data_IF_679098083687
#
_entry.id   IF_679098083687
#
_cell.length_a   1.000
_cell.length_b   1.000
_cell.length_c   1.000
_cell.angle_alpha   90.00
_cell.angle_beta   90.00
_cell.angle_gamma   90.00
#
_symmetry.space_group_name_H-M   'P 1'
#
loop_
_entity.id
_entity.type
_entity.pdbx_description
1 polymer ?
#
# COMPACT_ATOMS: atom_id res chain seq x y z
N UNK A 1 6.32 12.65 39.48
CA UNK A 1 6.05 11.54 37.97
C UNK A 1 7.19 11.96 37.28
N UNK A 2 8.61 10.85 36.94
CA UNK A 2 9.72 11.05 35.57
C UNK A 2 8.92 10.53 34.35
N UNK A 3 8.66 11.26 33.21
CA UNK A 3 8.67 10.92 32.05
C UNK A 3 9.71 10.33 32.00
N UNK A 4 9.71 8.47 32.03
CA UNK A 4 10.96 7.83 31.50
C UNK A 4 10.98 7.95 29.97
N UNK A 5 12.38 8.68 29.71
CA UNK A 5 12.26 8.60 28.30
C UNK A 5 12.00 7.38 27.44
N UNK A 6 10.92 7.77 26.62
CA UNK A 6 10.93 6.64 25.24
C UNK A 6 12.03 6.13 24.57
N UNK A 7 13.02 4.93 24.59
CA UNK A 7 14.08 4.32 24.27
C UNK A 7 13.66 3.87 23.26
N UNK A 8 14.19 4.65 21.69
CA UNK A 8 13.92 4.03 20.46
C UNK A 8 14.99 3.16 20.17
N UNK A 9 14.88 2.15 19.39
CA UNK A 9 16.12 1.42 18.50
C UNK A 9 15.24 1.69 17.41
N UNK A 10 16.62 1.90 16.21
CA UNK A 10 16.87 1.78 14.78
C UNK A 10 17.28 0.68 13.67
N UNK A 11 16.56 -0.13 13.34
CA UNK A 11 17.44 -0.79 12.21
C UNK A 11 16.81 -0.60 10.87
N UNK A 12 18.23 -0.37 10.50
CA UNK A 12 18.30 0.54 9.19
C UNK A 12 18.50 -0.70 8.22
N UNK A 13 17.93 -0.15 6.70
CA UNK A 13 17.15 -1.23 5.83
C UNK A 13 18.12 -2.36 5.36
N UNK A 14 19.47 -2.09 5.36
CA UNK A 14 20.31 -3.19 4.96
C UNK A 14 20.36 -4.41 6.35
N UNK A 15 19.82 -4.14 7.21
CA UNK A 15 20.33 -5.10 8.42
C UNK A 15 18.55 -5.71 8.44
N UNK A 16 17.66 -5.44 7.66
CA UNK A 16 16.57 -6.31 7.42
C UNK A 16 16.68 -7.38 7.28
N UNK A 17 15.92 -8.85 7.45
CA UNK A 17 16.12 -10.00 7.38
C UNK A 17 14.74 -10.41 6.65
N UNK A 18 13.78 -9.11 6.09
CA UNK A 18 12.62 -9.67 5.63
C UNK A 18 12.35 -7.95 4.40
N UNK A 19 11.32 -8.79 3.22
CA UNK A 19 11.61 -7.35 2.41
C UNK A 19 10.22 -7.60 2.08
N UNK A 20 9.53 -6.58 1.06
CA UNK A 20 8.25 -6.38 0.69
C UNK A 20 8.04 -7.02 -1.16
N UNK A 21 7.47 -8.07 -1.36
CA UNK A 21 7.83 -8.35 -2.66
C UNK A 21 6.57 -7.14 -3.42
N UNK A 22 6.92 -7.13 -5.11
CA UNK A 22 6.04 -6.38 -5.77
C UNK A 22 4.07 -6.82 -5.74
N UNK A 23 4.15 -7.54 -5.50
CA UNK A 23 2.64 -8.29 -4.51
C UNK A 23 2.12 -7.93 -3.50
N UNK A 24 2.83 -7.52 -2.66
CA UNK A 24 2.86 -6.94 -1.25
C UNK A 24 3.13 -8.22 -0.37
N UNK A 25 3.40 -9.09 -0.38
CA UNK A 25 3.99 -10.31 -0.28
C UNK A 25 5.43 -10.40 0.74
N UNK A 26 5.02 -10.60 2.07
CA UNK A 26 6.65 -10.17 3.01
C UNK A 26 6.99 -11.84 2.65
N UNK A 27 8.61 -11.73 2.97
CA UNK A 27 9.64 -12.58 2.25
C UNK A 27 10.85 -12.70 3.70
N UNK A 28 11.04 -13.85 3.66
CA UNK A 28 12.49 -13.88 4.46
C UNK A 28 13.73 -14.63 3.87
N UNK A 29 14.98 -14.83 4.43
CA UNK A 29 15.32 -15.81 3.83
C UNK A 29 14.85 -17.37 3.79
N UNK A 30 14.43 -17.38 4.52
CA UNK A 30 13.66 -18.53 4.05
C UNK A 30 11.95 -19.43 3.66
N UNK A 31 11.97 -18.40 2.90
CA UNK A 31 10.67 -17.59 1.98
C UNK A 31 9.66 -17.03 2.05
N UNK A 32 8.68 -16.77 1.50
CA UNK A 32 7.83 -16.23 2.33
C UNK A 32 6.54 -16.60 3.16
N UNK A 33 6.18 -15.68 3.61
CA UNK A 33 5.89 -15.71 5.50
C UNK A 33 4.03 -15.86 4.65
N UNK A 34 3.72 -17.17 5.36
CA UNK A 34 2.65 -18.22 5.75
C UNK A 34 1.50 -17.79 6.77
N UNK A 35 2.15 -17.29 7.71
CA UNK A 35 1.30 -17.15 9.02
C UNK A 35 0.98 -15.66 9.09
N UNK A 36 -0.44 -15.80 8.62
CA UNK A 36 -1.73 -14.67 8.64
C UNK A 36 -1.53 -13.79 9.06
N UNK A 37 -1.56 -14.11 10.75
CA UNK A 37 -1.37 -12.96 11.63
C UNK A 37 -0.12 -12.55 12.13
N UNK A 38 1.16 -12.78 11.62
CA UNK A 38 2.29 -11.91 11.26
C UNK A 38 1.84 -10.69 10.29
N UNK A 39 2.03 -11.87 8.68
CA UNK A 39 1.46 -10.86 8.03
C UNK A 39 0.59 -9.37 8.09
N UNK A 40 -0.83 -9.56 8.59
CA UNK A 40 -1.82 -8.50 9.31
C UNK A 40 -0.83 -8.08 10.29
N UNK A 41 -0.18 -8.23 11.09
CA UNK A 41 1.16 -7.43 11.73
C UNK A 41 1.80 -6.44 11.39
N UNK A 42 2.38 -6.96 10.25
CA UNK A 42 3.51 -6.26 9.24
C UNK A 42 2.88 -4.97 8.74
N UNK A 43 1.73 -5.43 7.83
CA UNK A 43 1.14 -4.51 7.19
C UNK A 43 0.77 -3.28 7.97
N UNK A 44 -0.05 -3.76 8.83
CA UNK A 44 -0.43 -2.88 10.00
C UNK A 44 0.58 -1.97 10.56
N UNK A 45 1.57 -2.44 10.76
CA UNK A 45 3.09 -1.33 11.39
C UNK A 45 3.72 -0.81 10.20
N UNK A 46 3.31 -1.11 8.95
CA UNK A 46 4.30 -0.19 8.19
C UNK A 46 3.62 1.62 8.33
N UNK A 47 5.20 2.05 8.57
CA UNK A 47 4.86 3.95 8.37
C UNK A 47 5.82 4.29 7.71
N UNK A 48 5.56 5.60 7.50
CA UNK A 48 6.79 6.31 6.87
C UNK A 48 7.05 7.68 7.59
N UNK A 49 8.71 8.39 7.31
CA UNK A 49 9.15 9.22 7.85
C UNK A 49 9.87 9.59 7.02
N UNK A 50 10.94 10.85 7.02
CA UNK A 50 11.85 11.33 6.20
C UNK A 50 12.60 10.34 5.62
N UNK A 51 13.23 9.49 6.21
CA UNK A 51 13.82 8.44 5.76
C UNK A 51 13.26 7.10 4.84
N UNK A 52 12.03 6.96 4.93
CA UNK A 52 11.29 5.92 4.05
C UNK A 52 10.27 5.24 4.94
N UNK A 53 10.22 3.61 4.38
CA UNK A 53 9.31 3.09 4.69
C UNK A 53 10.02 2.37 6.00
N UNK A 54 8.76 2.24 7.13
CA UNK A 54 9.63 1.12 8.48
C UNK A 54 8.86 0.87 8.79
N UNK A 55 8.95 -0.44 9.74
CA UNK A 55 7.46 -1.38 10.45
C UNK A 55 8.14 -0.88 11.86
N UNK A 56 6.66 -0.64 12.52
CA UNK A 56 6.59 0.28 13.59
C UNK A 56 6.22 -1.33 15.03
N UNK A 57 7.26 -1.28 15.79
CA UNK A 57 7.38 -2.52 16.47
C UNK A 57 7.30 -1.52 17.93
N UNK A 58 6.26 -1.70 19.04
CA UNK A 58 6.39 -1.77 20.39
C UNK A 58 6.46 -2.98 21.15
N UNK A 59 7.72 -2.59 22.14
CA UNK A 59 8.16 -3.72 22.76
C UNK A 59 7.62 -3.93 24.47
N UNK A 60 7.47 -2.71 24.75
CA UNK A 60 6.99 -2.52 25.95
C UNK A 60 6.43 -0.41 25.91
N UNK A 61 6.32 -0.38 27.26
CA UNK A 61 5.08 0.97 27.24
C UNK A 61 6.74 1.69 26.96
N UNK A 62 7.84 1.62 26.96
CA UNK A 62 8.77 2.81 27.48
C UNK A 62 9.98 2.60 26.03
N UNK A 63 10.06 1.16 24.75
CA UNK A 63 10.78 0.73 24.05
C UNK A 63 9.43 0.56 22.89
N UNK A 64 10.22 1.67 21.79
CA UNK A 64 9.62 1.41 20.28
C UNK A 64 10.84 0.80 19.53
N UNK A 65 10.87 0.36 18.19
CA UNK A 65 11.60 -0.15 17.52
C UNK A 65 10.93 0.48 16.02
N UNK A 66 11.98 1.18 15.41
CA UNK A 66 11.89 1.18 13.77
C UNK A 66 12.39 0.11 13.40
N UNK A 67 11.98 -0.43 12.11
CA UNK A 67 12.60 -1.42 11.13
C UNK A 67 12.62 -1.00 9.77
N UNK A 68 13.23 0.04 9.15
CA UNK A 68 13.32 0.32 8.15
C UNK A 68 13.39 -1.29 6.82
N UNK A 69 12.58 -1.43 5.81
CA UNK A 69 12.45 -2.73 4.60
C UNK A 69 12.78 -2.20 3.34
N UNK A 70 13.04 -3.29 3.17
CA UNK A 70 13.49 -3.79 1.50
C UNK A 70 11.87 -3.91 0.86
N UNK A 71 11.32 -2.93 -0.10
CA UNK A 71 10.37 -3.05 -1.04
C UNK A 71 10.92 -3.46 -2.74
N UNK A 72 10.14 -4.30 -3.24
CA UNK A 72 10.65 -4.43 -4.69
C UNK A 72 9.97 -3.45 -5.79
N UNK A 73 8.54 -3.03 -5.27
CA UNK A 73 7.72 -2.52 -5.88
C UNK A 73 7.27 -0.38 -5.12
N UNK A 74 6.56 -0.95 -3.99
CA UNK A 74 6.45 -0.06 -3.28
C UNK A 74 5.66 -0.67 -1.88
N UNK A 75 5.72 -0.16 -1.18
CA UNK A 75 5.36 -0.73 0.66
C UNK A 75 3.76 -0.20 0.44
N UNK A 76 2.85 0.23 -0.38
CA UNK A 76 1.51 0.87 -0.28
C UNK A 76 0.40 -0.23 -1.42
N UNK A 77 -0.12 -1.01 -1.17
CA UNK A 77 -1.08 -2.05 -1.71
C UNK A 77 -2.72 -1.37 -1.20
N UNK A 78 -3.83 -1.43 -2.48
CA UNK A 78 -4.92 -1.08 -2.05
C UNK A 78 -5.27 -2.75 -2.23
N UNK A 79 -5.51 -3.65 -1.05
CA UNK A 79 -5.80 -4.86 -0.64
C UNK A 79 -7.59 -4.52 -0.81
N UNK A 80 -8.55 -4.02 -0.42
CA UNK A 80 -9.33 -3.89 -0.93
C UNK A 80 -10.01 -2.78 -0.74
N UNK A 81 -11.36 -2.59 -1.66
CA UNK A 81 -12.31 -1.32 -1.75
C UNK A 81 -13.54 -1.87 -1.70
N UNK A 82 -13.93 -0.54 -1.17
CA UNK A 82 -15.78 -0.23 -0.27
C UNK A 82 -16.01 0.59 -1.48
N UNK A 83 -17.47 0.51 -2.22
CA UNK A 83 -18.04 1.11 -2.55
C UNK A 83 -19.56 0.93 -2.20
N UNK A 84 -20.18 1.89 -1.60
CA UNK A 84 -21.30 1.95 -0.76
C UNK A 84 -22.39 2.54 -1.92
N UNK A 85 -23.10 1.16 -2.29
CA UNK A 85 -24.44 1.48 -2.79
C UNK A 85 -24.43 2.35 -4.12
N UNK A 86 -23.68 1.25 -5.49
CA UNK A 86 -23.26 2.38 -6.53
C UNK A 86 -23.06 3.40 -6.55
N UNK A 87 -22.40 4.32 -5.48
CA UNK A 87 -21.45 5.65 -5.14
C UNK A 87 -20.17 5.61 -5.57
N UNK A 88 -20.14 6.89 -6.32
CA UNK A 88 -18.52 6.70 -6.91
C UNK A 88 -18.22 7.07 -5.68
N UNK A 89 -18.31 7.48 -4.57
CA UNK A 89 -17.78 7.67 -2.70
C UNK A 89 -17.19 6.60 -2.59
N UNK A 90 -16.00 5.52 -3.47
CA UNK A 90 -15.25 4.82 -3.40
C UNK A 90 -13.80 4.91 -2.59
N UNK A 91 -13.97 4.15 -1.14
CA UNK A 91 -12.69 4.40 -0.43
C UNK A 91 -12.50 2.57 -0.58
N UNK A 92 -10.31 2.92 -0.52
CA UNK A 92 -9.35 2.34 -0.71
C UNK A 92 -8.66 2.07 0.55
N UNK A 93 -8.87 0.61 0.63
CA UNK A 93 -8.66 -0.23 2.17
C UNK A 93 -6.99 -0.17 1.65
N UNK A 94 -5.93 0.18 2.36
CA UNK A 94 -4.55 -0.39 2.18
C UNK A 94 -4.03 -1.17 3.04
N UNK A 95 -2.94 -2.02 2.80
CA UNK A 95 -2.34 -2.65 3.53
C UNK A 95 -2.18 -2.63 4.95
N UNK A 96 -2.05 -1.25 4.97
CA UNK A 96 -1.86 -0.43 6.78
C UNK A 96 -3.34 -0.47 7.10
N UNK A 97 -4.07 -0.63 6.56
CA UNK A 97 -5.64 -0.91 7.23
C UNK A 97 -6.29 0.39 6.94
N UNK A 98 -5.35 1.81 6.51
CA UNK A 98 -6.12 3.24 6.07
C UNK A 98 -6.83 3.07 5.26
N UNK A 99 -7.69 3.74 5.48
CA UNK A 99 -8.79 4.41 3.91
C UNK A 99 -9.23 5.47 3.35
N UNK A 100 -8.48 5.54 2.29
CA UNK A 100 -8.50 6.51 1.23
C UNK A 100 -9.65 6.96 0.62
N UNK A 101 -9.68 8.01 0.31
CA UNK A 101 -11.00 8.33 -1.25
C UNK A 101 -9.79 7.46 -2.39
N UNK A 102 -10.71 7.24 -3.55
CA UNK A 102 -10.23 6.56 -4.92
C UNK A 102 -9.99 8.35 -5.58
N UNK A 103 -9.40 8.74 -6.30
CA UNK A 103 -8.97 9.56 -6.75
C UNK A 103 -8.61 9.69 -8.20
N UNK A 104 -9.35 9.58 -9.40
CA UNK A 104 -9.57 9.23 -10.17
C UNK A 104 -8.06 9.56 -11.20
N UNK A 105 -8.00 11.14 -11.31
CA UNK A 105 -7.28 11.79 -11.44
C UNK A 105 -6.02 11.66 -11.45
N UNK A 106 -5.14 10.96 -10.29
CA UNK A 106 -4.09 10.45 -10.02
C UNK A 106 -3.63 8.84 -10.28
N UNK A 107 -4.69 8.17 -10.71
CA UNK A 107 -4.41 6.75 -11.55
C UNK A 107 -3.39 6.87 -12.34
N UNK A 108 -2.57 5.43 -12.90
CA UNK A 108 -1.97 5.93 -13.46
C UNK A 108 -2.05 3.93 -13.64
N UNK A 109 -1.29 3.47 -15.27
CA UNK A 109 -1.12 2.43 -15.25
C UNK A 109 0.50 2.22 -15.62
N UNK A 110 1.29 1.23 -15.13
CA UNK A 110 2.63 0.88 -15.14
C UNK A 110 3.45 -0.20 -15.78
N UNK A 111 3.65 -1.07 -15.94
CA UNK A 111 3.99 -2.17 -16.67
C UNK A 111 2.91 -2.93 -16.40
N UNK A 112 1.88 -3.20 -16.54
CA UNK A 112 0.23 -3.48 -17.01
C UNK A 112 -0.17 -3.70 -15.25
N UNK A 113 0.08 -2.56 -14.37
CA UNK A 113 -0.03 -3.20 -13.35
C UNK A 113 -0.84 -1.68 -13.00
N UNK A 114 -2.14 -1.05 -12.34
CA UNK A 114 -2.63 0.28 -11.94
C UNK A 114 -1.92 0.83 -11.00
N UNK A 115 -1.87 1.76 -10.71
CA UNK A 115 -1.53 2.90 -9.24
C UNK A 115 -2.41 3.72 -9.36
N UNK A 116 -2.14 4.50 -7.96
CA UNK A 116 -2.63 6.05 -7.80
C UNK A 116 -1.29 6.22 -6.79
N UNK A 117 -1.58 8.11 -7.41
CA UNK A 117 -0.55 8.64 -6.34
C UNK A 117 -1.05 9.07 -5.03
N UNK A 118 -0.93 9.37 -3.81
CA UNK A 118 -1.85 10.00 -2.87
C UNK A 118 -0.11 10.66 -1.81
N UNK A 119 -0.67 11.65 -1.20
CA UNK A 119 0.38 12.15 -0.70
C UNK A 119 1.57 12.01 -1.19
N UNK A 120 2.36 12.23 -2.24
CA UNK A 120 3.37 11.42 -2.12
C UNK A 120 4.37 10.03 -2.88
N UNK A 121 3.10 9.69 -2.27
CA UNK A 121 3.24 8.10 -2.27
C UNK A 121 2.30 7.58 -3.44
N UNK A 122 3.05 6.18 -4.03
CA UNK A 122 2.86 5.53 -5.39
C UNK A 122 2.10 4.22 -4.42
N UNK A 123 0.61 4.43 -4.94
CA UNK A 123 -0.16 3.19 -4.15
C UNK A 123 -0.68 1.78 -4.78
N UNK A 124 -0.16 1.06 -5.36
CA UNK A 124 -0.44 -0.02 -6.12
C UNK A 124 -2.00 -0.63 -5.46
N UNK A 125 -2.42 -1.02 -6.70
CA UNK A 125 -4.08 -2.47 -6.56
C UNK A 125 -3.69 -3.40 -6.92
N UNK A 126 -3.83 -4.60 -5.98
CA UNK A 126 -3.76 -5.85 -5.95
C UNK A 126 -4.76 -6.49 -7.00
N UNK A 127 -5.01 -7.56 -7.18
CA UNK A 127 -6.10 -8.30 -8.23
C UNK A 127 -6.92 -8.12 -7.22
N UNK A 128 -7.09 -8.84 -6.23
CA UNK A 128 -8.50 -8.91 -5.49
C UNK A 128 -9.11 -6.99 -5.29
N UNK A 129 -8.47 -6.17 -5.08
CA UNK A 129 -8.94 -4.48 -5.49
C UNK A 129 -9.50 -4.36 -6.96
N UNK A 130 -8.48 -4.78 -7.90
CA UNK A 130 -9.19 -4.27 -9.62
C UNK A 130 -10.20 -5.30 -10.23
N UNK A 131 -10.60 -6.22 -9.15
CA UNK A 131 -11.70 -7.35 -9.81
C UNK A 131 -13.16 -6.33 -8.82
N UNK A 132 -12.63 -5.64 -7.74
CA UNK A 132 -13.84 -4.83 -7.60
C UNK A 132 -14.37 -3.53 -8.73
N UNK A 133 -13.32 -3.32 -8.71
CA UNK A 133 -13.25 -1.99 -9.75
C UNK A 133 -13.13 -2.56 -11.19
N UNK A 134 -12.98 -3.61 -11.76
CA UNK A 134 -13.32 -4.32 -12.95
C UNK A 134 -14.31 -3.82 -13.78
N UNK A 135 -15.77 -3.76 -13.60
CA UNK A 135 -17.13 -3.10 -13.86
C UNK A 135 -16.72 -1.14 -14.40
N UNK A 136 -16.02 -0.73 -13.57
CA UNK A 136 -15.80 0.88 -13.90
C UNK A 136 -14.94 0.97 -14.91
N UNK A 137 -13.81 -0.08 -14.38
CA UNK A 137 -12.59 -0.28 -15.83
C UNK A 137 -12.79 -0.14 -17.18
N UNK A 138 -12.67 0.77 -18.42
CA UNK A 138 -12.87 0.85 -19.43
C UNK A 138 -11.22 0.77 -20.15
N UNK A 139 -11.25 -0.06 -21.21
CA UNK A 139 -10.40 -0.15 -22.03
C UNK A 139 -10.51 -0.39 -23.27
N UNK A 140 -10.50 0.74 -24.07
CA UNK A 140 -10.61 1.17 -25.63
C UNK A 140 -9.54 1.16 -26.57
N UNK A 141 -9.03 1.07 -27.84
CA UNK A 141 -7.97 1.63 -28.59
C UNK A 141 -6.48 1.60 -27.43
N UNK A 142 -5.99 0.78 -26.78
CA UNK A 142 -5.18 1.18 -25.89
C UNK A 142 -5.36 2.41 -25.20
N UNK A 143 -5.80 2.94 -24.68
CA UNK A 143 -6.73 3.83 -23.65
C UNK A 143 -7.08 3.40 -22.58
N UNK A 144 -6.84 3.32 -21.45
CA UNK A 144 -7.47 3.01 -19.99
C UNK A 144 -8.43 3.82 -19.40
N UNK A 145 -9.34 3.55 -18.85
CA UNK A 145 -10.14 4.52 -17.98
C UNK A 145 -10.82 4.32 -17.06
N UNK A 146 -11.48 5.01 -16.59
CA UNK A 146 -12.43 4.13 -14.98
C UNK A 146 -13.63 5.18 -15.49
N UNK A 147 -14.37 4.36 -15.34
CA UNK A 147 -16.31 5.23 -14.88
C UNK A 147 -16.63 5.20 -14.24
N UNK A 148 -16.88 6.84 -13.36
CA UNK A 148 -17.72 7.24 -12.28
C UNK A 148 -18.72 8.33 -12.29
N UNK A 149 -19.69 8.18 -11.70
CA UNK A 149 -21.24 9.23 -11.91
C UNK A 149 -20.72 9.25 -13.43
N UNK A 150 -20.98 8.73 -14.47
CA UNK A 150 -20.99 8.87 -16.17
C UNK A 150 -20.27 9.10 -16.64
N UNK A 151 -19.25 9.91 -15.77
CA UNK A 151 -18.15 10.03 -16.42
C UNK A 151 -16.73 9.49 -16.08
N UNK A 152 -15.93 9.52 -17.32
CA UNK A 152 -15.29 8.95 -17.77
C UNK A 152 -13.97 9.33 -17.37
N UNK A 153 -12.96 8.96 -16.52
CA UNK A 153 -11.79 9.43 -16.30
C UNK A 153 -10.64 8.97 -16.94
N UNK A 154 -9.76 9.30 -17.99
CA UNK A 154 -8.46 8.99 -18.56
C UNK A 154 -7.59 8.35 -17.47
N UNK A 155 -6.93 6.98 -17.65
CA UNK A 155 -5.73 6.45 -16.81
C UNK A 155 -4.71 6.62 -17.67
N UNK A 156 -3.84 7.62 -17.65
CA UNK A 156 -2.27 7.63 -18.36
C UNK A 156 -1.63 6.43 -17.92
N UNK A 157 -1.01 6.12 -19.37
CA UNK A 157 0.30 4.36 -19.20
C UNK A 157 1.36 5.56 -19.13
N UNK A 158 2.20 5.61 -18.07
CA UNK A 158 3.95 5.63 -17.18
C UNK A 158 4.63 4.95 -17.96
N UNK A 159 5.98 4.95 -18.93
CA UNK A 159 6.97 4.42 -19.16
C UNK A 159 7.79 3.67 -17.73
N UNK A 160 8.42 2.61 -17.69
CA UNK A 160 9.61 2.06 -17.09
C UNK A 160 10.81 2.92 -17.08
#
# INVERSE_FOLDING_TARGET
MSEKEKKEVVVPKEKAVFWLDAYGRWHNEHGMFEHKKIISYFHSSIRKDAEGYYLFQKHDDHTIEKVYFKYEDTALFVFDVKAQNDSDKIRLILNTKDEIPLAPENLFVQNDNLYMEHAGDRIKFIDRAMMKLAHRLKFDQHRYGIELSGKTYDIPIRKS
#
